data_IF_153890751343
#
_entry.id   IF_153890751343
#
_cell.length_a   1.000
_cell.length_b   1.000
_cell.length_c   1.000
_cell.angle_alpha   90.00
_cell.angle_beta   90.00
_cell.angle_gamma   90.00
#
_symmetry.space_group_name_H-M   'P 1'
#
loop_
_entity.id
_entity.type
_entity.pdbx_description
1 polymer ?
#
# COMPACT_ATOMS: atom_id res chain seq x y z
N UNK A 1 -37.56 -67.97 20.36
CA UNK A 1 -36.32 -67.70 19.59
C UNK A 1 -37.59 -66.21 19.26
N UNK A 2 -36.91 -65.21 19.95
CA UNK A 2 -37.52 -63.78 19.33
C UNK A 2 -36.67 -63.01 18.55
N UNK A 3 -36.53 -62.70 17.57
CA UNK A 3 -35.35 -61.72 16.85
C UNK A 3 -36.14 -60.34 17.03
N UNK A 4 -35.11 -59.65 17.33
CA UNK A 4 -35.22 -58.26 18.24
C UNK A 4 -34.79 -57.53 16.75
N UNK A 5 -35.60 -56.77 15.72
CA UNK A 5 -34.96 -55.61 14.76
C UNK A 5 -34.79 -54.51 15.34
N UNK A 6 -33.38 -53.92 15.75
CA UNK A 6 -32.62 -52.49 15.60
C UNK A 6 -32.81 -51.98 14.37
N UNK A 7 -33.96 -51.31 14.75
CA UNK A 7 -33.83 -49.99 13.57
C UNK A 7 -32.68 -49.11 14.10
N UNK A 8 -32.18 -48.32 12.90
CA UNK A 8 -30.96 -47.00 13.08
C UNK A 8 -31.45 -46.42 12.61
N UNK A 9 -31.41 -45.30 13.15
CA UNK A 9 -32.51 -44.06 12.92
C UNK A 9 -31.05 -43.21 12.47
N UNK A 10 -30.71 -42.29 11.67
CA UNK A 10 -29.79 -42.11 10.87
C UNK A 10 -30.11 -40.62 11.08
N UNK A 11 -30.02 -39.86 11.70
CA UNK A 11 -30.14 -38.23 11.63
C UNK A 11 -28.77 -37.81 10.48
N UNK A 12 -29.46 -37.63 9.30
CA UNK A 12 -28.55 -36.58 8.36
C UNK A 12 -28.28 -35.31 9.05
N UNK A 13 -27.32 -34.19 9.63
CA UNK A 13 -27.05 -33.26 10.12
C UNK A 13 -26.71 -32.63 8.72
N UNK A 14 -27.67 -31.61 8.35
CA UNK A 14 -27.48 -30.57 7.48
C UNK A 14 -26.30 -29.48 8.17
N UNK A 15 -25.02 -29.73 7.42
CA UNK A 15 -23.77 -28.80 7.49
C UNK A 15 -24.16 -27.44 7.29
N UNK A 16 -24.81 -26.17 6.66
CA UNK A 16 -24.93 -25.00 5.96
C UNK A 16 -23.54 -24.56 6.57
N UNK A 17 -22.61 -24.51 5.28
CA UNK A 17 -21.84 -23.66 5.01
C UNK A 17 -22.15 -22.42 4.83
N UNK A 18 -22.03 -21.32 5.43
CA UNK A 18 -22.70 -19.79 5.65
C UNK A 18 -20.97 -19.30 4.64
N UNK A 19 -21.22 -19.50 3.32
CA UNK A 19 -20.06 -18.47 2.64
C UNK A 19 -20.20 -17.35 3.15
N UNK A 20 -19.59 -16.43 3.81
CA UNK A 20 -19.50 -15.13 4.18
C UNK A 20 -18.81 -14.32 2.73
N UNK A 21 -19.45 -13.81 2.09
CA UNK A 21 -19.26 -13.00 0.86
C UNK A 21 -18.05 -11.80 1.30
N UNK A 22 -16.79 -11.79 1.74
CA UNK A 22 -16.09 -10.04 1.50
C UNK A 22 -16.03 -9.59 0.73
N UNK A 23 -17.21 -8.36 1.16
CA UNK A 23 -16.96 -7.15 0.05
C UNK A 23 -15.74 -6.39 -0.03
N UNK A 24 -15.00 -6.73 -1.41
CA UNK A 24 -13.73 -6.02 -1.31
C UNK A 24 -13.60 -4.35 -1.07
N UNK A 25 -13.65 -3.75 0.30
CA UNK A 25 -13.82 -2.30 0.75
C UNK A 25 -12.68 -1.58 -0.09
N UNK A 26 -13.00 -0.20 -0.54
CA UNK A 26 -11.86 0.46 -1.11
C UNK A 26 -10.72 0.40 -0.26
N UNK A 27 -9.56 0.07 -1.22
CA UNK A 27 -8.30 0.55 0.07
C UNK A 27 -8.23 1.99 0.43
N UNK A 28 -8.05 1.91 1.56
CA UNK A 28 -7.64 3.47 2.51
C UNK A 28 -5.95 3.85 2.59
N UNK A 29 -5.52 4.71 2.50
CA UNK A 29 -4.26 5.28 2.70
C UNK A 29 -3.27 4.40 4.03
N UNK A 30 -4.56 4.20 5.50
CA UNK A 30 -4.05 3.50 6.55
C UNK A 30 -3.96 1.98 6.08
N UNK A 31 -5.01 0.90 5.27
CA UNK A 31 -5.39 0.28 4.88
C UNK A 31 -3.99 -0.44 4.54
N UNK A 32 -3.70 0.54 3.44
CA UNK A 32 -2.50 0.19 2.64
C UNK A 32 -0.71 0.15 3.34
N UNK A 33 -0.88 1.39 4.05
CA UNK A 33 0.35 1.12 5.41
C UNK A 33 -0.21 -0.44 6.05
N UNK A 34 -0.76 -0.85 6.34
CA UNK A 34 -1.22 -1.83 7.01
C UNK A 34 -0.21 -2.82 6.72
N UNK A 35 -1.16 -3.41 5.16
CA UNK A 35 -0.38 -4.03 4.00
C UNK A 35 1.21 -4.28 4.22
N UNK A 36 1.81 -3.32 3.80
CA UNK A 36 3.33 -3.04 3.90
C UNK A 36 3.78 -2.91 4.92
N UNK A 37 3.46 -2.88 6.23
CA UNK A 37 4.05 -3.22 7.50
C UNK A 37 3.72 -4.61 7.83
N UNK A 38 3.07 -5.04 7.63
CA UNK A 38 2.44 -7.01 7.68
C UNK A 38 4.07 -7.47 6.36
N UNK A 39 4.09 -7.25 5.29
CA UNK A 39 4.96 -7.47 4.27
C UNK A 39 6.75 -7.27 4.79
N UNK A 40 6.62 -6.05 5.39
CA UNK A 40 7.96 -5.44 5.90
C UNK A 40 8.58 -6.59 6.96
N UNK A 41 7.37 -6.99 7.90
CA UNK A 41 7.83 -7.70 9.12
C UNK A 41 8.51 -6.53 10.02
N UNK A 42 8.31 -5.70 10.10
CA UNK A 42 9.06 -4.35 10.87
C UNK A 42 7.99 -3.25 10.73
N UNK A 43 7.99 -2.04 12.08
CA UNK A 43 7.00 -1.08 12.10
C UNK A 43 7.48 -0.10 11.54
N UNK A 44 6.52 0.92 10.84
CA UNK A 44 6.78 2.35 9.88
C UNK A 44 7.30 2.70 10.61
N UNK A 45 8.14 4.33 10.00
CA UNK A 45 8.61 5.50 10.82
C UNK A 45 8.59 6.62 9.75
N UNK A 46 7.61 7.60 10.00
CA UNK A 46 7.32 8.82 9.02
C UNK A 46 8.90 9.36 8.78
N UNK A 47 9.31 8.88 9.71
CA UNK A 47 11.04 10.03 9.96
C UNK A 47 12.05 9.29 8.71
N UNK A 48 12.01 8.04 8.72
CA UNK A 48 12.48 7.15 7.38
C UNK A 48 12.25 7.52 6.46
N UNK A 49 10.98 7.85 5.89
CA UNK A 49 10.13 8.05 4.89
C UNK A 49 10.46 9.23 4.54
N UNK A 50 10.45 10.01 4.88
CA UNK A 50 10.71 11.64 5.01
C UNK A 50 12.26 11.53 3.91
N UNK A 51 13.59 10.78 5.17
CA UNK A 51 14.73 10.72 5.05
C UNK A 51 14.79 9.84 3.30
N UNK A 52 14.12 8.72 3.43
CA UNK A 52 14.06 8.40 1.93
C UNK A 52 13.85 8.77 0.94
N UNK A 53 12.56 9.84 1.10
CA UNK A 53 11.93 10.70 -0.11
C UNK A 53 13.10 11.95 -0.24
N UNK A 54 13.69 12.30 0.73
CA UNK A 54 14.41 13.84 0.21
C UNK A 54 15.75 13.27 0.18
N UNK A 55 16.05 11.77 -0.08
CA UNK A 55 17.94 11.22 0.09
C UNK A 55 18.47 11.67 -1.21
N UNK A 56 19.33 12.37 -1.98
CA UNK A 56 19.55 12.41 -3.58
C UNK A 56 20.27 10.08 -3.72
N UNK A 57 20.04 10.39 -4.72
CA UNK A 57 20.49 8.94 -5.17
C UNK A 57 21.68 8.87 -5.87
N UNK A 58 22.64 7.77 -5.57
CA UNK A 58 23.45 7.86 -7.01
C UNK A 58 23.38 7.07 -8.28
N UNK A 59 22.23 7.20 -9.29
CA UNK A 59 22.13 7.48 -10.03
C UNK A 59 22.52 8.54 -11.05
N UNK A 60 21.92 8.37 -12.02
CA UNK A 60 22.88 9.27 -13.00
C UNK A 60 22.16 10.93 -13.18
N UNK A 61 21.28 11.05 -12.81
CA UNK A 61 21.09 12.07 -12.29
C UNK A 61 21.13 12.84 -11.14
N UNK A 62 21.37 11.87 -10.08
CA UNK A 62 21.18 12.15 -8.79
C UNK A 62 19.53 12.54 -7.91
N UNK A 63 18.76 12.05 -8.95
CA UNK A 63 17.57 12.40 -8.32
C UNK A 63 17.23 11.88 -7.01
N UNK A 64 16.03 12.50 -6.36
CA UNK A 64 15.48 12.02 -5.22
C UNK A 64 14.14 12.19 -5.59
N UNK A 65 12.77 11.34 -5.18
CA UNK A 65 11.72 11.71 -4.71
C UNK A 65 11.15 13.19 -5.16
N UNK A 66 12.13 13.62 -3.99
CA UNK A 66 11.35 15.15 -3.82
C UNK A 66 11.78 16.25 -4.86
N UNK A 67 12.47 15.47 -5.92
CA UNK A 67 13.59 16.79 -7.30
C UNK A 67 11.81 17.06 -7.74
N UNK A 68 10.91 15.74 -8.02
CA UNK A 68 9.90 16.14 -8.67
C UNK A 68 8.98 16.63 -7.63
N UNK A 69 8.34 15.78 -6.95
CA UNK A 69 7.28 16.29 -5.78
C UNK A 69 7.40 17.26 -4.71
N UNK A 70 8.38 18.09 -5.15
CA UNK A 70 9.01 18.78 -3.79
C UNK A 70 9.51 18.21 -2.29
N UNK A 71 10.04 19.28 -1.53
CA UNK A 71 10.48 18.37 -0.38
C UNK A 71 9.19 18.02 0.70
N UNK A 72 8.29 18.61 0.66
CA UNK A 72 6.97 18.32 1.03
C UNK A 72 6.04 18.39 0.23
N UNK A 73 5.27 17.24 -0.19
CA UNK A 73 4.57 16.89 -1.49
C UNK A 73 2.95 17.10 -0.96
N UNK A 74 2.98 18.07 -0.49
CA UNK A 74 1.47 18.68 -0.29
C UNK A 74 0.94 19.38 -1.09
N UNK A 75 1.56 20.43 -2.02
CA UNK A 75 1.23 21.06 -3.30
C UNK A 75 1.63 20.13 -4.33
N UNK A 76 1.41 20.84 -5.25
CA UNK A 76 1.90 20.51 -6.92
C UNK A 76 3.03 20.22 -6.83
N UNK A 77 3.84 19.47 -7.79
CA UNK A 77 5.01 18.63 -7.92
C UNK A 77 4.78 19.07 -9.30
N UNK A 78 6.11 18.80 -10.10
CA UNK A 78 6.47 18.97 -11.82
C UNK A 78 7.45 17.76 -12.09
N UNK A 79 7.10 16.72 -13.18
CA UNK A 79 8.12 16.21 -13.84
C UNK A 79 9.63 16.48 -14.58
N UNK A 80 10.57 16.33 -13.92
CA UNK A 80 11.96 17.09 -14.08
C UNK A 80 11.73 17.49 -16.15
N UNK A 81 11.31 15.91 -16.18
CA UNK A 81 11.85 16.20 -17.89
C UNK A 81 10.96 16.41 -19.28
N UNK A 82 9.31 15.95 -18.29
CA UNK A 82 8.23 16.18 -19.30
C UNK A 82 7.62 17.68 -18.84
N UNK A 83 7.88 18.09 -17.82
CA UNK A 83 7.33 19.16 -17.51
C UNK A 83 5.81 19.07 -16.53
N UNK A 84 5.37 18.39 -16.64
CA UNK A 84 3.82 17.80 -16.40
C UNK A 84 4.05 18.36 -15.26
N UNK A 85 2.48 18.42 -14.75
CA UNK A 85 2.06 18.84 -13.28
C UNK A 85 1.72 17.39 -12.89
N UNK A 86 2.28 17.54 -11.55
CA UNK A 86 1.92 16.15 -10.59
C UNK A 86 1.44 16.79 -9.37
N UNK A 87 0.12 15.88 -8.95
CA UNK A 87 -0.74 16.36 -8.05
C UNK A 87 -0.16 16.08 -6.52
N UNK A 88 -0.63 16.67 -5.87
CA UNK A 88 0.08 16.30 -4.56
C UNK A 88 -0.06 14.96 -4.00
N UNK A 89 0.82 14.42 -3.14
CA UNK A 89 1.08 13.00 -2.87
C UNK A 89 0.41 12.80 -1.47
N UNK A 90 0.25 13.75 -0.17
CA UNK A 90 0.25 13.54 0.44
C UNK A 90 -1.95 13.67 0.69
N UNK A 91 -2.38 12.69 1.46
CA UNK A 91 -3.52 12.38 0.91
C UNK A 91 -4.49 13.25 1.60
N UNK A 92 -3.84 14.03 2.80
CA UNK A 92 -5.06 15.00 3.27
C UNK A 92 -5.07 16.50 2.26
N UNK A 93 -4.44 16.52 1.10
CA UNK A 93 -4.24 17.80 0.14
C UNK A 93 -4.43 16.76 -1.06
N UNK A 94 -5.00 15.31 -1.59
CA UNK A 94 -5.56 14.16 -2.69
C UNK A 94 -6.09 13.71 -2.01
N UNK A 95 -7.28 13.39 -1.59
CA UNK A 95 -7.99 12.56 -1.32
C UNK A 95 -8.23 11.07 -1.68
N UNK A 96 -7.44 11.16 -3.06
CA UNK A 96 -7.49 10.16 -4.21
C UNK A 96 -6.30 9.46 -4.68
N UNK A 97 -5.49 10.08 -3.67
CA UNK A 97 -4.33 9.19 -3.64
C UNK A 97 -3.93 8.21 -2.42
N UNK A 98 -3.64 6.87 -2.92
CA UNK A 98 -3.82 5.55 -2.01
C UNK A 98 -4.78 4.71 -1.55
N UNK A 99 -5.74 4.84 -2.27
CA UNK A 99 -7.02 4.17 -2.43
C UNK A 99 -7.32 3.00 -3.63
N UNK A 100 -6.66 2.79 -4.22
CA UNK A 100 -6.09 1.67 -4.87
C UNK A 100 -4.32 0.88 -4.76
N UNK A 101 -4.74 -0.44 -3.99
CA UNK A 101 -3.44 -1.26 -4.21
C UNK A 101 -2.66 -1.15 -5.36
N UNK A 102 -3.48 -1.84 -6.48
CA UNK A 102 -2.73 -2.10 -7.85
C UNK A 102 -2.20 -0.79 -8.51
N UNK A 103 -2.60 0.18 -8.47
CA UNK A 103 -2.27 1.44 -9.00
C UNK A 103 -1.74 1.86 -8.10
N UNK A 104 -1.55 2.22 -6.71
CA UNK A 104 -0.41 2.32 -5.98
C UNK A 104 1.21 2.31 -6.32
N UNK A 105 1.23 -0.07 -5.73
CA UNK A 105 1.69 -0.62 -6.12
C UNK A 105 2.64 -0.34 -8.34
N UNK A 106 1.67 0.13 -8.74
CA UNK A 106 2.16 0.45 -9.92
C UNK A 106 3.36 1.69 -9.95
N UNK A 107 2.69 2.66 -9.39
CA UNK A 107 3.38 4.11 -9.13
C UNK A 107 5.26 3.74 -8.06
N UNK A 108 4.70 2.72 -7.25
CA UNK A 108 6.13 2.73 -6.48
C UNK A 108 7.16 2.23 -7.48
N UNK A 109 6.65 0.91 -8.27
CA UNK A 109 7.30 0.61 -9.42
C UNK A 109 8.08 1.40 -10.38
N UNK A 110 7.24 2.29 -10.73
CA UNK A 110 7.75 2.86 -11.79
C UNK A 110 8.88 4.02 -11.09
N UNK A 111 8.39 4.74 -9.84
CA UNK A 111 8.82 5.55 -9.62
C UNK A 111 10.19 5.12 -8.76
N UNK A 112 10.27 4.10 -8.24
CA UNK A 112 11.40 3.93 -7.93
C UNK A 112 12.58 2.72 -8.73
N UNK A 113 12.14 2.15 -9.72
CA UNK A 113 12.70 2.28 -10.85
C UNK A 113 13.48 3.86 -11.49
N UNK A 114 13.05 4.33 -11.61
CA UNK A 114 13.15 5.96 -12.00
C UNK A 114 14.48 6.46 -11.03
N UNK A 115 14.05 6.51 -10.06
CA UNK A 115 15.13 7.07 -8.99
C UNK A 115 16.23 6.13 -8.01
N UNK A 116 15.76 5.00 -8.36
CA UNK A 116 16.94 4.23 -7.53
C UNK A 116 17.47 3.05 -8.08
N UNK A 117 16.83 2.79 -9.52
CA UNK A 117 17.46 1.87 -10.37
C UNK A 117 16.68 0.34 -10.34
N UNK A 118 15.83 0.56 -9.03
CA UNK A 118 15.44 -0.81 -8.18
C UNK A 118 13.79 -0.82 -8.16
N UNK A 119 13.03 -1.99 -7.03
CA UNK A 119 11.50 -1.84 -6.83
C UNK A 119 12.14 -1.63 -4.98
N UNK A 120 11.15 -0.92 -5.00
CA UNK A 120 11.23 -0.17 -3.19
C UNK A 120 10.30 -1.31 -2.26
N UNK A 121 11.52 -1.67 -1.50
CA UNK A 121 11.14 -2.46 -0.29
C UNK A 121 9.82 -2.11 0.22
N UNK A 122 9.57 -3.58 0.84
CA UNK A 122 7.57 -3.38 1.88
C UNK A 122 8.36 -2.14 2.55
N UNK A 123 9.37 -2.12 3.58
CA UNK A 123 9.85 -1.21 4.75
C UNK A 123 9.62 -0.09 4.06
N UNK A 124 10.38 0.18 2.59
CA UNK A 124 10.81 1.90 1.98
C UNK A 124 9.06 2.53 1.91
N UNK A 125 8.12 1.04 1.15
CA UNK A 125 7.19 2.05 1.32
C UNK A 125 6.21 2.24 2.44
N UNK A 126 6.36 1.40 3.11
CA UNK A 126 5.82 1.52 4.68
C UNK A 126 5.76 2.90 5.27
N UNK A 127 7.56 3.04 5.37
CA UNK A 127 7.90 4.35 6.10
C UNK A 127 7.40 5.41 5.36
N UNK A 128 7.12 5.62 3.70
CA UNK A 128 7.25 6.67 3.15
C UNK A 128 5.96 6.92 3.13
N UNK A 129 4.93 5.46 3.01
CA UNK A 129 3.28 5.99 3.12
C UNK A 129 3.00 7.20 4.38
N UNK A 130 3.52 6.05 5.74
CA UNK A 130 3.08 6.75 6.70
C UNK A 130 3.47 8.04 6.96
N UNK A 131 4.45 8.49 6.42
CA UNK A 131 5.13 9.92 6.80
C UNK A 131 4.16 10.75 5.70
N UNK A 132 3.86 10.19 4.23
CA UNK A 132 2.58 11.11 3.88
C UNK A 132 1.11 11.25 4.31
N UNK A 133 0.80 10.43 5.22
CA UNK A 133 -0.32 9.96 5.82
C UNK A 133 -0.14 11.17 6.79
N UNK A 134 1.17 11.63 7.77
CA UNK A 134 1.65 12.38 8.32
C UNK A 134 1.77 13.70 8.34
N UNK A 135 1.15 13.94 6.99
CA UNK A 135 1.67 15.08 6.34
C UNK A 135 0.00 15.86 6.47
N UNK A 136 -0.47 17.12 7.44
CA UNK A 136 -1.82 17.90 7.57
C UNK A 136 -1.96 19.00 6.98
#
# INVERSE_FOLDING_TARGET
MKLSTFTRCWTLALVTTASLMATAQPATPEGLLAGYVAQAGAPASPERGQQFFTAPRKGEFGWSCSTCHGRVPTGNGKHELTEKRIAPLAPAFNPTRFTDLKKTDGWFRTNCKDVLGRDCTAQEKADLLSWLIALR
#
